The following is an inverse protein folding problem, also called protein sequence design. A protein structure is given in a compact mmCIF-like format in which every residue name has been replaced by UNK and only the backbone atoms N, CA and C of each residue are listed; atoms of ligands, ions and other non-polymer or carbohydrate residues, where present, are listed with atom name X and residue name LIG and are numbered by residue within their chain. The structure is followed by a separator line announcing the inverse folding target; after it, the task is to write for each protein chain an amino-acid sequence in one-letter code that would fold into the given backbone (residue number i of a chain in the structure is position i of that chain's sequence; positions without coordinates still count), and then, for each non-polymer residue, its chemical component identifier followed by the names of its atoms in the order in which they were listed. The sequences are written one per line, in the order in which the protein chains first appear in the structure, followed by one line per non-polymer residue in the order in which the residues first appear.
data_IF_758094321667
#
_entry.id   IF_758094321667
#
_cell.length_a   1.000
_cell.length_b   1.000
_cell.length_c   1.000
_cell.angle_alpha   90.00
_cell.angle_beta   90.00
_cell.angle_gamma   90.00
#
_symmetry.space_group_name_H-M   'P 1'
#
loop_
_entity.id
_entity.type
_entity.pdbx_description
1 polymer ?
#
# COMPACT_ATOMS: atom_id res chain seq x y z
N UNK A 1 -1.17 -32.19 -24.72
CA UNK A 1 -1.27 -31.65 -23.42
C UNK A 1 -0.65 -32.08 -22.36
N UNK A 2 0.33 -31.66 -21.82
CA UNK A 2 1.03 -32.10 -20.74
C UNK A 2 -0.23 -32.42 -19.36
N UNK A 3 0.14 -33.68 -18.58
CA UNK A 3 -0.93 -33.85 -17.29
C UNK A 3 -0.70 -32.71 -16.57
N UNK A 4 0.63 -32.03 -16.62
CA UNK A 4 0.61 -30.75 -15.95
C UNK A 4 -0.26 -29.36 -16.83
N UNK A 5 -0.39 -28.81 -17.81
CA UNK A 5 -1.31 -28.42 -18.62
C UNK A 5 -2.96 -28.18 -18.14
N UNK A 6 -3.22 -30.07 -18.14
CA UNK A 6 -4.57 -30.35 -17.50
C UNK A 6 -4.56 -30.04 -16.57
N UNK A 7 -3.90 -30.31 -15.32
CA UNK A 7 -4.44 -29.89 -13.97
C UNK A 7 -3.76 -27.93 -13.86
N UNK A 8 -3.08 -27.39 -14.32
CA UNK A 8 -3.23 -25.94 -14.54
C UNK A 8 -4.65 -25.52 -15.19
N UNK A 9 -5.21 -26.02 -16.40
CA UNK A 9 -6.23 -25.97 -16.96
C UNK A 9 -7.44 -26.02 -16.38
N UNK A 10 -7.35 -27.23 -15.13
CA UNK A 10 -8.80 -27.57 -14.36
C UNK A 10 -8.67 -26.63 -13.24
N UNK A 11 -7.67 -26.30 -13.04
CA UNK A 11 -7.16 -24.98 -11.48
C UNK A 11 -8.07 -23.54 -12.27
N UNK A 12 -7.35 -23.50 -13.43
CA UNK A 12 -8.43 -22.52 -13.99
C UNK A 12 -9.40 -22.20 -13.75
N UNK A 13 -10.20 -23.34 -14.60
CA UNK A 13 -11.67 -23.74 -14.76
C UNK A 13 -12.37 -23.49 -13.22
N UNK A 14 -11.95 -24.07 -12.32
CA UNK A 14 -12.12 -23.73 -10.75
C UNK A 14 -11.66 -22.16 -10.53
N UNK A 15 -11.41 -21.47 -10.62
CA UNK A 15 -11.23 -20.65 -10.66
C UNK A 15 -12.57 -19.64 -11.42
N UNK A 16 -12.57 -20.04 -12.52
CA UNK A 16 -13.78 -19.31 -13.14
C UNK A 16 -15.17 -19.74 -12.30
N UNK A 17 -15.40 -20.81 -11.93
CA UNK A 17 -16.81 -21.23 -11.18
C UNK A 17 -16.76 -20.16 -9.87
N UNK A 18 -15.61 -19.67 -9.10
CA UNK A 18 -15.51 -19.25 -8.02
C UNK A 18 -15.48 -17.87 -8.05
N UNK A 19 -15.74 -16.92 -9.33
CA UNK A 19 -15.58 -15.98 -9.82
C UNK A 19 -17.37 -15.45 -9.87
N UNK A 20 -17.70 -16.61 -10.52
CA UNK A 20 -19.16 -16.74 -10.66
C UNK A 20 -19.98 -17.22 -9.29
N UNK A 21 -19.72 -17.85 -8.47
CA UNK A 21 -20.01 -17.68 -7.27
C UNK A 21 -19.84 -16.37 -6.15
N UNK A 22 -19.05 -15.97 -6.50
CA UNK A 22 -18.99 -14.31 -5.57
C UNK A 22 -19.97 -13.41 -6.85
N UNK A 23 -20.17 -13.48 -7.69
CA UNK A 23 -20.93 -12.53 -8.39
C UNK A 23 -22.39 -12.72 -8.10
N UNK A 24 -22.72 -14.37 -8.22
CA UNK A 24 -23.94 -15.02 -7.89
C UNK A 24 -24.36 -14.56 -5.74
N UNK A 25 -23.27 -14.12 -5.09
CA UNK A 25 -23.65 -14.46 -3.50
C UNK A 25 -23.58 -12.84 -3.81
N UNK A 26 -23.33 -11.82 -4.60
CA UNK A 26 -23.19 -10.38 -4.34
C UNK A 26 -24.76 -10.18 -5.14
N UNK A 27 -25.47 -11.11 -6.16
CA UNK A 27 -26.32 -10.18 -6.21
C UNK A 27 -27.65 -11.17 -5.48
N UNK A 28 -27.61 -11.74 -5.13
CA UNK A 28 -28.28 -12.85 -3.94
C UNK A 28 -29.30 -11.97 -2.95
N UNK A 29 -30.07 -11.73 -3.51
CA UNK A 29 -31.11 -10.76 -2.60
C UNK A 29 -31.67 -11.58 -0.85
N UNK A 30 -31.63 -12.59 -1.11
CA UNK A 30 -31.55 -13.50 0.09
C UNK A 30 -30.73 -13.28 1.38
N UNK A 31 -29.39 -13.16 0.68
CA UNK A 31 -28.72 -13.26 2.11
C UNK A 31 -28.52 -11.74 2.87
N UNK A 32 -28.51 -11.81 4.13
CA UNK A 32 -27.70 -10.49 4.61
C UNK A 32 -26.60 -10.00 4.28
N UNK A 33 -26.63 -8.34 4.42
CA UNK A 33 -24.81 -7.84 4.40
C UNK A 33 -24.13 -8.63 4.37
N UNK A 34 -24.08 -9.04 6.57
CA UNK A 34 -22.95 -10.16 6.89
C UNK A 34 -22.72 -10.96 6.24
N UNK A 35 -23.63 -11.92 5.73
CA UNK A 35 -23.33 -13.05 5.55
C UNK A 35 -22.99 -13.04 3.76
N UNK A 36 -23.58 -11.82 3.01
CA UNK A 36 -22.24 -11.75 2.08
C UNK A 36 -20.98 -11.70 2.38
N UNK A 37 -20.65 -10.69 3.21
CA UNK A 37 -19.46 -10.05 3.35
C UNK A 37 -18.46 -11.17 4.03
N UNK A 38 -19.23 -12.13 4.53
CA UNK A 38 -18.28 -13.27 5.49
C UNK A 38 -18.42 -14.44 3.91
N UNK A 39 -19.38 -14.82 3.38
CA UNK A 39 -19.05 -15.75 1.88
C UNK A 39 -18.36 -15.27 0.58
N UNK A 40 -18.35 -13.93 0.63
CA UNK A 40 -17.17 -13.43 -0.50
C UNK A 40 -15.76 -13.96 -0.37
N UNK A 41 -15.69 -13.46 1.24
CA UNK A 41 -14.15 -13.32 2.09
C UNK A 41 -13.80 -15.07 2.01
N UNK A 42 -14.42 -16.49 2.12
CA UNK A 42 -14.55 -16.78 2.21
C UNK A 42 -13.91 -17.42 0.70
N UNK A 43 -14.46 -17.20 -0.14
CA UNK A 43 -14.36 -17.40 -1.86
C UNK A 43 -13.39 -16.83 -2.22
N UNK A 44 -13.20 -15.98 -1.59
CA UNK A 44 -11.76 -14.47 -1.75
C UNK A 44 -10.62 -15.61 -1.27
N UNK A 45 -10.50 -15.93 -0.34
CA UNK A 45 -9.43 -16.77 0.20
C UNK A 45 -9.22 -17.99 -0.92
N UNK A 46 -10.06 -18.94 -0.62
CA UNK A 46 -10.07 -19.85 -1.75
C UNK A 46 -10.03 -19.45 -3.61
N UNK A 47 -10.03 -18.52 -3.69
CA UNK A 47 -9.56 -17.34 -4.61
C UNK A 47 -7.89 -17.70 -5.13
N UNK A 48 -7.31 -16.99 -4.05
CA UNK A 48 -6.00 -16.93 -3.43
C UNK A 48 -5.25 -18.33 -3.34
N UNK A 49 -5.76 -19.28 -2.32
CA UNK A 49 -4.93 -20.45 -2.50
C UNK A 49 -4.81 -21.50 -3.62
N UNK A 50 -6.00 -21.21 -5.05
CA UNK A 50 -5.95 -21.74 -5.94
C UNK A 50 -5.04 -20.47 -7.05
N UNK A 51 -4.88 -19.89 -6.90
CA UNK A 51 -4.38 -18.83 -7.99
C UNK A 51 -2.82 -19.48 -7.41
N UNK A 52 -2.13 -19.48 -5.53
CA UNK A 52 -1.08 -19.99 -5.27
C UNK A 52 -0.63 -21.58 -5.92
N UNK A 53 -1.97 -22.72 -6.08
CA UNK A 53 -1.34 -23.80 -6.74
C UNK A 53 -1.24 -23.61 -7.86
N UNK A 54 -1.79 -23.09 -9.18
CA UNK A 54 -1.55 -22.50 -10.29
C UNK A 54 -0.41 -22.37 -10.76
N UNK A 55 0.11 -21.40 -9.80
CA UNK A 55 1.75 -21.00 -9.93
C UNK A 55 2.70 -21.79 -9.49
N UNK A 56 2.37 -22.72 -8.60
CA UNK A 56 3.33 -23.57 -8.04
C UNK A 56 3.26 -24.58 -8.86
N UNK A 57 2.15 -25.19 -9.71
CA UNK A 57 2.05 -26.10 -11.02
C UNK A 57 2.81 -25.49 -12.53
N UNK A 58 2.60 -24.42 -12.46
CA UNK A 58 3.91 -23.62 -13.51
C UNK A 58 4.87 -23.61 -13.33
N UNK A 59 5.35 -23.49 -11.85
CA UNK A 59 7.02 -23.31 -11.54
C UNK A 59 7.42 -25.21 -12.00
N UNK A 60 6.15 -26.17 -11.58
CA UNK A 60 6.67 -27.52 -11.99
C UNK A 60 7.11 -28.00 -12.68
N UNK A 61 5.99 -26.85 -14.24
CA UNK A 61 6.06 -27.18 -15.59
C UNK A 61 7.13 -26.48 -16.16
N UNK A 62 7.93 -25.66 -15.49
CA UNK A 62 9.32 -24.86 -15.82
C UNK A 62 10.41 -25.63 -15.34
N UNK A 63 10.32 -26.19 -14.09
CA UNK A 63 11.40 -27.34 -13.92
C UNK A 63 11.76 -28.73 -14.11
N UNK A 64 10.50 -29.04 -14.70
CA UNK A 64 10.48 -30.39 -15.58
C UNK A 64 10.89 -30.69 -16.70
N UNK A 65 10.72 -29.35 -17.68
CA UNK A 65 11.06 -28.39 -18.63
C UNK A 65 12.46 -28.50 -18.78
N UNK A 66 13.28 -28.05 -17.11
CA UNK A 66 14.88 -28.09 -17.17
C UNK A 66 15.54 -29.20 -17.34
N UNK A 67 15.02 -30.25 -16.65
CA UNK A 67 15.25 -31.42 -15.92
C UNK A 67 15.42 -32.24 -17.06
N UNK A 68 13.91 -32.22 -17.93
CA UNK A 68 14.49 -32.97 -19.25
C UNK A 68 15.25 -32.16 -20.47
N UNK A 69 15.74 -31.34 -20.32
CA UNK A 69 16.90 -30.60 -21.42
C UNK A 69 18.17 -30.92 -20.83
N UNK A 70 18.32 -31.02 -19.57
CA UNK A 70 19.67 -31.70 -19.35
C UNK A 70 20.38 -33.13 -19.11
N UNK A 71 18.99 -34.32 -19.51
CA UNK A 71 19.58 -35.32 -19.63
C UNK A 71 19.79 -36.05 -21.09
N UNK A 72 20.03 -34.87 -22.18
CA UNK A 72 20.28 -35.52 -23.88
C UNK A 72 20.95 -34.16 -24.35
N UNK A 73 22.42 -34.51 -24.34
CA UNK A 73 23.03 -33.78 -25.83
C UNK A 73 24.38 -34.49 -25.58
N UNK A 74 24.53 -35.71 -26.35
CA UNK A 74 25.88 -35.88 -26.46
C UNK A 74 24.88 -36.85 -28.11
N UNK A 75 25.91 -35.62 -29.00
CA UNK A 75 25.94 -35.62 -30.62
C UNK A 75 24.41 -35.98 -31.26
N UNK A 76 24.05 -35.17 -32.62
CA UNK A 76 25.60 -35.13 -33.97
C UNK A 76 24.62 -34.41 -35.00
N UNK A 77 25.54 -33.98 -35.64
CA UNK A 77 25.40 -32.85 -36.84
C UNK A 77 24.20 -33.44 -37.79
N UNK A 78 23.06 -32.45 -38.25
CA UNK A 78 22.68 -32.80 -39.06
C UNK A 78 21.79 -31.68 -40.14
N UNK A 79 22.04 -30.54 -40.76
CA UNK A 79 21.38 -29.67 -41.57
C UNK A 79 20.10 -30.06 -42.31
N UNK A 80 19.07 -29.74 -41.68
CA UNK A 80 17.72 -29.26 -43.02
C UNK A 80 17.44 -28.25 -42.51
N UNK A 81 17.46 -27.13 -43.39
CA UNK A 81 16.25 -26.23 -43.61
C UNK A 81 14.99 -26.88 -43.53
N UNK A 82 13.80 -26.57 -42.40
CA UNK A 82 12.69 -26.05 -43.13
C UNK A 82 11.84 -24.59 -42.30
N UNK A 83 11.75 -23.67 -43.58
CA UNK A 83 11.07 -22.55 -43.15
C UNK A 83 9.56 -23.39 -42.84
N UNK A 84 8.93 -22.96 -41.76
CA UNK A 84 7.33 -22.59 -41.91
C UNK A 84 7.09 -21.60 -40.25
N UNK A 85 6.77 -20.68 -40.52
CA UNK A 85 5.87 -19.80 -40.00
C UNK A 85 6.12 -19.08 -38.94
N UNK A 86 7.04 -18.54 -38.91
CA UNK A 86 7.09 -17.22 -37.75
C UNK A 86 5.83 -16.75 -37.34
N UNK A 87 5.09 -17.59 -36.63
CA UNK A 87 3.79 -16.52 -35.92
C UNK A 87 4.28 -16.28 -34.46
N UNK A 88 4.37 -14.81 -34.78
CA UNK A 88 5.04 -13.96 -33.54
C UNK A 88 3.96 -14.67 -32.50
N UNK A 89 4.72 -15.27 -31.42
CA UNK A 89 4.84 -15.70 -29.67
C UNK A 89 5.41 -13.96 -29.25
N UNK A 90 4.65 -13.28 -29.23
CA UNK A 90 4.86 -12.25 -28.45
C UNK A 90 5.24 -12.61 -27.11
N UNK A 91 6.37 -13.42 -27.05
CA UNK A 91 7.02 -14.09 -25.56
C UNK A 91 7.65 -12.94 -24.45
N UNK A 92 6.68 -11.80 -24.32
CA UNK A 92 7.33 -11.00 -23.44
C UNK A 92 6.45 -11.76 -22.19
N UNK A 93 7.35 -12.88 -21.96
CA UNK A 93 7.42 -13.50 -20.50
C UNK A 93 7.91 -12.27 -19.63
N UNK A 94 7.50 -12.09 -18.48
CA UNK A 94 7.85 -11.60 -17.26
C UNK A 94 9.26 -11.55 -17.06
N UNK A 95 10.34 -11.30 -17.04
CA UNK A 95 11.66 -11.66 -16.43
C UNK A 95 11.64 -12.01 -15.31
N UNK A 96 12.57 -13.31 -14.92
CA UNK A 96 12.38 -13.93 -13.62
C UNK A 96 12.65 -12.70 -12.55
N UNK A 97 14.01 -12.24 -12.96
CA UNK A 97 14.26 -11.10 -12.08
C UNK A 97 12.76 -9.69 -11.79
N UNK A 98 12.34 -8.89 -12.42
CA UNK A 98 10.70 -8.69 -12.66
C UNK A 98 9.59 -9.89 -11.51
N UNK A 99 9.49 -10.77 -11.43
CA UNK A 99 9.29 -11.80 -10.73
C UNK A 99 9.80 -11.48 -9.51
N UNK A 100 10.45 -12.22 -9.01
CA UNK A 100 11.60 -11.95 -8.10
C UNK A 100 11.30 -10.84 -7.16
N UNK A 101 11.50 -9.54 -7.99
CA UNK A 101 11.22 -8.17 -7.40
C UNK A 101 9.51 -7.70 -7.24
N UNK A 102 8.70 -8.58 -7.96
CA UNK A 102 7.05 -8.47 -7.47
C UNK A 102 7.08 -9.53 -6.27
N UNK A 103 6.99 -10.49 -6.14
CA UNK A 103 7.58 -11.44 -5.05
C UNK A 103 7.86 -10.98 -3.51
N UNK A 104 8.91 -10.07 -3.85
CA UNK A 104 9.57 -9.46 -2.93
C UNK A 104 8.57 -8.40 -1.80
N UNK A 105 8.56 -7.56 -3.36
CA UNK A 105 7.11 -6.21 -3.03
C UNK A 105 5.98 -7.00 -2.25
N UNK A 106 5.28 -7.90 -2.69
CA UNK A 106 4.38 -8.29 -2.11
C UNK A 106 4.04 -8.82 -1.12
N UNK A 107 5.40 -9.62 -0.42
CA UNK A 107 6.05 -9.58 1.29
C UNK A 107 6.51 -8.54 2.03
N UNK A 108 6.81 -7.85 1.65
CA UNK A 108 7.30 -6.29 2.32
C UNK A 108 5.84 -5.71 2.32
N UNK A 109 4.39 -5.57 1.48
CA UNK A 109 3.17 -4.92 1.75
C UNK A 109 2.83 -5.65 2.34
N UNK A 110 2.69 -7.23 2.52
CA UNK A 110 1.70 -8.09 3.29
C UNK A 110 2.36 -7.82 5.08
N UNK A 111 3.82 -7.56 5.25
CA UNK A 111 4.15 -7.10 6.75
C UNK A 111 4.07 -6.13 7.10
N UNK A 112 3.92 -5.08 6.01
CA UNK A 112 3.66 -3.19 6.42
C UNK A 112 1.82 -3.60 7.03
N UNK A 113 1.61 -4.13 5.78
CA UNK A 113 -0.05 -4.60 6.12
C UNK A 113 -0.75 -5.08 7.55
N UNK A 114 0.42 -5.78 7.73
CA UNK A 114 0.52 -6.50 9.16
C UNK A 114 0.62 -5.55 10.33
N UNK A 115 1.51 -5.32 10.21
CA UNK A 115 2.03 -3.82 11.55
C UNK A 115 1.06 -2.83 11.70
N UNK A 116 0.15 -2.27 9.95
CA UNK A 116 -0.50 -1.20 10.43
C UNK A 116 -1.97 -1.94 11.05
N UNK A 117 -1.95 -3.24 10.51
CA UNK A 117 -3.57 -3.61 11.17
C UNK A 117 -3.35 -3.79 12.83
N UNK A 118 -1.82 -4.12 13.51
CA UNK A 118 -1.63 -4.15 14.64
C UNK A 118 -1.49 -3.03 15.34
N UNK A 119 -1.10 -2.05 15.01
CA UNK A 119 -1.04 -0.58 15.46
C UNK A 119 -2.60 0.58 15.34
N UNK A 120 -3.20 -0.30 14.46
CA UNK A 120 -4.79 0.49 14.17
C UNK A 120 -5.66 -0.18 15.84
N UNK A 121 -5.34 -1.55 15.65
CA UNK A 121 -5.83 -2.36 17.46
C UNK A 121 -5.38 -1.25 18.39
N UNK A 122 -4.28 -1.25 18.89
CA UNK A 122 -3.55 -0.49 19.69
C UNK A 122 -3.82 0.77 20.13
N UNK A 123 -4.45 2.15 18.89
CA UNK A 123 -4.92 3.19 18.87
C UNK A 123 -6.39 2.89 18.92
N UNK A 124 -7.40 1.87 18.53
CA UNK A 124 -8.55 1.72 18.51
C UNK A 124 -8.63 1.54 20.48
N UNK A 125 -8.01 0.48 20.91
CA UNK A 125 -7.94 -0.31 22.58
C UNK A 125 -7.86 1.08 23.43
N UNK A 126 -6.62 2.25 22.90
CA UNK A 126 -6.47 3.33 23.87
C UNK A 126 -7.63 3.91 23.68
N UNK A 127 -8.45 4.67 22.85
CA UNK A 127 -9.36 5.21 22.53
C UNK A 127 -10.79 4.27 23.33
N UNK A 128 -10.70 3.28 23.04
CA UNK A 128 -11.97 2.66 23.52
C UNK A 128 -11.48 2.53 25.76
N UNK A 129 -10.59 2.70 26.33
CA UNK A 129 -10.11 3.19 27.69
C UNK A 129 -10.45 4.24 27.85
N UNK A 130 -10.07 5.27 27.07
CA UNK A 130 -10.60 6.43 27.44
C UNK A 130 -11.85 6.88 27.76
N UNK A 131 -12.57 6.09 26.53
CA UNK A 131 -13.99 6.32 26.86
C UNK A 131 -14.76 5.49 27.64
N UNK A 132 -14.46 4.31 27.97
CA UNK A 132 -14.90 3.71 29.23
C UNK A 132 -14.73 4.63 30.57
N UNK A 133 -13.24 4.97 30.59
CA UNK A 133 -13.06 5.77 31.48
C UNK A 133 -13.86 7.12 32.18
N UNK A 134 -14.27 7.97 30.77
CA UNK A 134 -15.19 8.96 31.01
C UNK A 134 -16.64 8.26 31.22
N UNK A 135 -17.08 7.03 30.53
CA UNK A 135 -18.41 6.38 31.00
C UNK A 135 -18.80 6.41 32.51
N UNK A 136 -17.75 5.24 33.07
CA UNK A 136 -17.92 5.16 34.33
C UNK A 136 -17.63 6.33 35.70
N UNK A 137 -17.39 7.67 35.30
CA UNK A 137 -17.47 8.98 36.02
C UNK A 137 -18.81 9.49 35.74
N UNK A 138 -19.80 8.87 34.69
CA UNK A 138 -20.68 9.83 34.20
C UNK A 138 -20.63 10.68 33.58
N UNK A 139 -21.58 11.21 32.24
CA UNK A 139 -21.20 12.28 31.23
C UNK A 139 -21.42 13.61 31.59
N UNK A 140 -20.89 14.72 30.44
CA UNK A 140 -20.72 15.95 31.27
C UNK A 140 -21.96 16.42 31.91
N UNK A 141 -23.18 15.77 31.15
CA UNK A 141 -24.73 16.55 31.63
C UNK A 141 -24.97 15.86 32.65
N UNK A 142 -24.85 14.64 33.61
CA UNK A 142 -25.86 14.44 34.72
C UNK A 142 -25.66 15.83 35.74
N UNK A 143 -26.46 15.73 36.25
CA UNK A 143 -26.53 16.33 38.00
C UNK A 143 -25.56 16.06 38.78
N UNK A 144 -24.47 17.09 38.94
CA UNK A 144 -23.41 16.47 39.43
C UNK A 144 -22.86 16.33 40.68
N UNK A 145 -22.13 15.50 41.01
CA UNK A 145 -21.59 15.34 42.24
C UNK A 145 -20.16 16.06 42.20
N UNK A 146 -19.93 17.06 42.88
CA UNK A 146 -18.88 17.82 43.14
C UNK A 146 -18.06 16.76 42.99
N UNK A 147 -17.56 15.50 43.81
CA UNK A 147 -16.94 14.82 44.37
C UNK A 147 -16.48 13.79 42.32
N UNK A 148 -17.57 13.68 41.58
CA UNK A 148 -17.20 12.96 40.67
C UNK A 148 -16.68 13.89 39.56
N UNK A 149 -17.19 15.07 39.37
CA UNK A 149 -16.29 16.17 38.61
C UNK A 149 -15.10 16.62 38.73
N UNK A 150 -14.70 16.51 39.99
CA UNK A 150 -13.33 16.72 40.26
C UNK A 150 -12.02 14.95 40.24
N UNK A 151 -13.34 13.78 40.34
CA UNK A 151 -12.54 13.00 39.69
C UNK A 151 -12.25 12.76 38.21
N UNK A 152 -13.36 13.01 37.46
CA UNK A 152 -13.35 13.01 35.91
C UNK A 152 -12.13 14.44 35.72
N UNK A 153 -11.99 15.09 36.41
CA UNK A 153 -10.73 16.19 36.08
C UNK A 153 -9.05 15.51 35.88
N UNK A 154 -9.17 15.12 36.97
CA UNK A 154 -8.02 14.52 37.30
C UNK A 154 -8.01 13.19 36.74
N UNK A 155 -8.72 11.99 36.07
CA UNK A 155 -8.80 11.25 35.33
C UNK A 155 -8.36 11.28 33.93
N UNK A 156 -8.92 12.50 33.51
CA UNK A 156 -8.73 13.48 32.26
C UNK A 156 -7.06 14.30 32.45
N UNK A 157 -6.31 14.75 33.05
CA UNK A 157 -5.63 14.99 33.25
C UNK A 157 -4.56 13.88 33.42
N UNK A 158 -4.08 13.23 34.30
CA UNK A 158 -3.35 12.12 34.56
C UNK A 158 -3.41 11.27 33.74
N UNK A 159 -4.32 10.45 32.88
CA UNK A 159 -4.33 8.94 32.14
C UNK A 159 -5.25 9.45 30.69
N UNK A 160 -6.01 9.85 30.82
CA UNK A 160 -6.69 10.04 29.35
C UNK A 160 -5.57 10.65 28.72
N UNK A 161 -5.62 11.91 28.72
CA UNK A 161 -4.05 13.10 27.74
C UNK A 161 -3.20 12.03 27.72
N UNK A 162 -2.55 11.31 28.44
CA UNK A 162 -1.17 10.29 27.75
C UNK A 162 -1.73 9.11 26.68
N UNK A 163 -2.94 8.85 27.27
CA UNK A 163 -3.88 7.52 26.59
C UNK A 163 -4.19 8.44 25.11
N UNK A 164 -4.54 9.37 24.80
CA UNK A 164 -4.74 10.26 23.66
C UNK A 164 -3.73 10.79 22.97
N UNK A 165 -2.61 11.07 23.69
CA UNK A 165 -1.62 11.52 22.97
C UNK A 165 -0.90 10.33 22.34
N UNK A 166 -0.54 9.19 23.18
CA UNK A 166 -0.15 8.04 22.48
C UNK A 166 -1.12 7.34 21.27
N UNK A 167 -2.59 7.15 21.34
CA UNK A 167 -3.27 6.93 20.18
C UNK A 167 -3.22 8.08 18.62
N UNK A 168 -2.91 9.37 19.40
CA UNK A 168 -2.37 10.06 18.10
C UNK A 168 -1.65 10.00 16.98
N UNK A 169 -0.37 9.87 18.50
CA UNK A 169 1.06 8.89 17.78
C UNK A 169 0.96 7.39 16.88
N UNK A 170 0.58 6.69 17.43
CA UNK A 170 -0.05 5.45 16.44
C UNK A 170 -0.50 5.65 15.02
N UNK A 171 -1.50 7.02 15.21
CA UNK A 171 -2.20 7.11 14.14
C UNK A 171 -1.26 7.83 12.93
N UNK A 172 -0.38 8.65 13.39
CA UNK A 172 0.68 9.71 12.51
C UNK A 172 1.85 7.93 12.08
N UNK A 173 2.03 6.97 12.89
CA UNK A 173 2.98 6.15 12.67
C UNK A 173 2.07 5.04 11.46
N UNK A 174 1.03 5.29 11.44
CA UNK A 174 -0.17 4.73 10.65
C UNK A 174 -0.24 5.14 9.32
N UNK A 175 0.16 6.70 8.87
CA UNK A 175 0.14 7.26 8.16
C UNK A 175 1.03 7.47 7.60
N UNK A 176 1.97 7.35 8.10
CA UNK A 176 3.52 7.25 7.45
C UNK A 176 3.84 5.64 6.92
N UNK A 177 3.29 4.52 7.38
CA UNK A 177 3.16 3.35 7.33
C UNK A 177 2.58 3.33 5.90
N UNK A 178 1.01 4.05 5.37
CA UNK A 178 0.66 4.01 4.64
C UNK A 178 1.28 4.95 3.11
N UNK A 179 2.08 6.09 3.30
CA UNK A 179 3.02 6.74 2.73
C UNK A 179 3.61 5.47 2.18
N UNK A 180 4.62 5.24 2.85
CA UNK A 180 5.79 3.95 2.35
C UNK A 180 5.44 2.91 1.75
N UNK A 181 4.17 2.72 2.05
CA UNK A 181 3.69 1.36 0.91
C UNK A 181 3.14 2.01 -0.31
N UNK A 182 2.69 3.24 -0.42
CA UNK A 182 2.43 4.03 -1.88
C UNK A 182 3.57 4.20 -2.52
N UNK A 183 4.53 4.56 -1.68
CA UNK A 183 5.91 5.03 -2.46
C UNK A 183 6.37 3.34 -3.07
N UNK A 184 6.54 2.17 -2.35
CA UNK A 184 6.97 1.21 -2.83
C UNK A 184 6.27 0.51 -3.72
N UNK A 185 4.73 1.29 -3.79
CA UNK A 185 3.71 0.47 -4.93
C UNK A 185 4.28 1.12 -6.65
N UNK A 186 4.82 2.98 -6.35
CA UNK A 186 4.55 3.67 -7.38
C UNK A 186 6.63 3.50 -7.28
N UNK A 187 7.19 2.95 -6.94
CA UNK A 187 8.63 2.97 -7.02
C UNK A 187 8.83 1.35 -8.01
N UNK A 188 8.29 0.84 -7.69
CA UNK A 188 7.79 -0.45 -8.73
C UNK A 188 7.40 -0.73 -9.59
N UNK A 189 6.49 0.35 -9.89
CA UNK A 189 5.47 0.74 -11.44
C UNK A 189 6.39 1.72 -12.17
N UNK A 190 7.19 2.40 -11.67
CA UNK A 190 8.07 3.06 -12.40
C UNK A 190 8.94 2.16 -12.77
N UNK A 191 9.63 1.37 -12.25
CA UNK A 191 10.72 0.74 -12.34
C UNK A 191 10.71 -0.32 -13.62
N UNK A 192 9.11 -1.10 -13.54
CA UNK A 192 8.83 -1.70 -14.47
C UNK A 192 8.08 -0.84 -16.40
N UNK A 193 7.87 0.07 -15.74
CA UNK A 193 7.41 1.41 -17.07
C UNK A 193 8.73 1.77 -17.98
N UNK A 194 9.86 1.91 -17.13
CA UNK A 194 11.50 2.27 -17.94
C UNK A 194 11.78 1.03 -18.33
N UNK A 195 11.76 -0.03 -18.12
CA UNK A 195 12.48 -1.44 -18.48
C UNK A 195 11.48 -1.27 -20.44
N UNK A 196 10.58 -1.09 -20.10
CA UNK A 196 9.37 -1.55 -21.31
C UNK A 196 9.80 -0.53 -22.72
N UNK A 197 10.67 0.84 -22.45
CA UNK A 197 10.94 2.03 -22.94
C UNK A 197 12.14 1.71 -23.58
N UNK A 198 13.12 1.33 -22.59
CA UNK A 198 14.12 0.92 -22.96
C UNK A 198 14.76 -0.65 -23.85
N UNK A 199 13.78 -1.16 -24.44
CA UNK A 199 13.55 -1.60 -25.60
C UNK A 199 13.42 -1.32 -27.12
N UNK A 200 12.72 -0.08 -27.02
CA UNK A 200 12.44 0.43 -28.82
C UNK A 200 13.54 1.65 -28.99
N UNK A 201 14.72 1.78 -28.46
CA UNK A 201 15.69 2.42 -28.38
C UNK A 201 17.14 1.64 -28.63
N UNK A 202 17.29 0.46 -29.47
CA UNK A 202 18.81 0.14 -29.47
C UNK A 202 19.24 0.10 -31.15
N UNK A 203 20.31 0.37 -31.29
CA UNK A 203 20.53 -0.08 -32.55
C UNK A 203 21.01 1.23 -33.86
N UNK A 204 21.54 1.64 -34.31
CA UNK A 204 23.00 1.58 -34.98
C UNK A 204 24.03 3.11 -34.48
N UNK A 205 25.30 2.65 -34.45
CA UNK A 205 26.33 3.36 -34.84
C UNK A 205 26.47 4.78 -34.63
N UNK A 206 27.92 5.06 -33.69
CA UNK A 206 29.20 5.61 -33.91
C UNK A 206 29.72 6.16 -35.40
N UNK A 207 30.02 7.82 -34.65
CA UNK A 207 31.29 8.14 -35.29
C UNK A 207 31.78 9.72 -34.81
N UNK A 208 32.73 9.40 -33.86
CA UNK A 208 33.90 10.47 -33.61
C UNK A 208 33.48 11.95 -33.67
N UNK A 209 33.99 13.04 -33.04
CA UNK A 209 35.43 13.48 -32.81
C UNK A 209 34.98 14.82 -31.20
N UNK A 210 36.45 14.65 -30.74
CA UNK A 210 36.68 15.67 -29.72
C UNK A 210 36.46 17.21 -30.52
N UNK A 211 35.92 17.54 -28.63
CA UNK A 211 37.17 18.71 -28.26
C UNK A 211 35.89 19.72 -26.89
N UNK A 212 36.60 20.08 -25.92
CA UNK A 212 36.74 20.93 -24.99
C UNK A 212 38.40 20.95 -24.63
N UNK A 213 38.61 22.28 -24.15
CA UNK A 213 37.72 23.72 -23.13
C UNK A 213 38.30 25.08 -23.94
N UNK A 214 37.45 25.98 -23.28
CA UNK A 214 37.92 27.15 -22.77
C UNK A 214 37.16 28.56 -22.82
N UNK A 215 36.76 29.24 -21.60
CA UNK A 215 35.83 30.12 -21.29
C UNK A 215 37.22 31.45 -21.52
N UNK A 216 37.09 32.95 -22.12
CA UNK A 216 36.28 33.46 -20.86
C UNK A 216 35.89 34.69 -20.94
N UNK A 217 35.19 35.79 -20.43
CA UNK A 217 34.69 37.24 -19.65
C UNK A 217 33.93 37.98 -20.55
N UNK A 218 33.42 38.88 -19.72
CA UNK A 218 33.07 40.23 -20.06
C UNK A 218 31.52 40.58 -19.99
N UNK A 219 31.05 41.23 -18.52
CA UNK A 219 30.74 41.97 -18.01
C UNK A 219 29.89 42.86 -18.35
N UNK A 220 29.02 43.56 -18.02
CA UNK A 220 27.89 44.66 -17.72
C UNK A 220 26.92 44.32 -17.22
N UNK A 221 26.37 44.99 -16.00
CA UNK A 221 26.17 46.13 -15.03
C UNK A 221 24.54 45.84 -15.24
N UNK A 222 23.60 46.18 -14.13
CA UNK A 222 23.88 47.19 -13.26
C UNK A 222 23.04 46.47 -12.03
N UNK A 223 22.75 47.02 -10.67
CA UNK A 223 22.21 46.54 -9.36
C UNK A 223 21.12 47.69 -8.98
N UNK A 224 20.32 47.20 -8.44
CA UNK A 224 19.18 48.02 -7.34
C UNK A 224 17.75 47.40 -6.45
N UNK A 225 18.26 46.52 -5.58
CA UNK A 225 18.04 47.15 -4.20
C UNK A 225 16.92 47.22 -3.73
N UNK A 226 15.60 47.19 -3.66
CA UNK A 226 15.16 47.80 -2.44
C UNK A 226 14.39 46.70 -0.97
N UNK A 227 14.78 47.25 0.22
CA UNK A 227 14.09 46.47 1.04
C UNK A 227 13.04 46.97 2.13
N UNK A 228 12.38 46.13 2.73
CA UNK A 228 11.45 46.80 3.81
C UNK A 228 10.32 47.87 3.54
N UNK A 229 9.27 47.64 4.50
CA UNK A 229 8.92 48.14 5.29
C UNK A 229 7.20 47.49 5.49
N UNK A 230 7.38 47.87 7.30
CA UNK A 230 6.83 47.21 8.46
C UNK A 230 4.97 47.37 8.29
N UNK A 231 4.66 47.06 8.87
CA UNK A 231 3.40 47.34 10.59
C UNK A 231 2.52 46.48 10.26
N UNK A 232 2.48 45.35 11.59
CA UNK A 232 2.33 45.54 13.18
C UNK A 232 0.53 45.92 13.25
N UNK A 233 -0.45 45.03 13.75
CA UNK A 233 -1.10 45.54 14.90
C UNK A 233 -1.62 43.92 15.83
N UNK A 234 -0.74 43.98 17.43
CA UNK A 234 -0.95 43.11 17.78
C UNK A 234 -2.54 43.87 19.14
N UNK A 235 -3.38 43.40 19.29
CA UNK A 235 -4.59 43.73 20.96
C UNK A 235 -5.43 42.51 21.60
N UNK A 236 -4.77 42.96 22.67
CA UNK A 236 -5.30 41.77 23.87
C UNK A 236 -5.93 42.79 24.91
N UNK A 237 -6.90 42.60 25.36
CA UNK A 237 -7.98 42.74 26.63
C UNK A 237 -9.12 42.32 26.80
N UNK A 238 -8.96 41.38 27.52
CA UNK A 238 -9.85 41.14 29.30
C UNK A 238 -11.30 42.11 29.41
N UNK A 239 -12.32 41.59 29.37
CA UNK A 239 -13.39 41.43 30.33
C UNK A 239 -14.20 40.94 30.74
N UNK A 240 -13.43 40.65 32.78
CA UNK A 240 -14.67 39.80 33.43
C UNK A 240 -15.36 41.26 33.93
N UNK A 241 -16.95 40.75 33.53
CA UNK A 241 -17.81 41.46 34.52
C UNK A 241 -18.45 40.39 35.37
N UNK A 242 -18.34 41.10 36.53
CA UNK A 242 -19.06 40.98 37.95
C UNK A 242 -20.02 41.13 37.96
N UNK A 243 -21.51 41.08 37.90
CA UNK A 243 -23.02 41.42 38.25
C UNK A 243 -23.20 40.57 39.53
N UNK A 244 -22.93 41.35 40.51
CA UNK A 244 -23.62 40.86 42.38
C UNK A 244 -25.26 41.00 41.89
N UNK A 245 -26.04 40.18 42.28
CA UNK A 245 -27.65 40.65 42.26
C UNK A 245 -27.22 40.57 43.84
N UNK A 246 -28.01 41.54 44.53
CA UNK A 246 -28.52 42.03 46.03
C UNK A 246 -29.40 41.81 46.22
N UNK A 247 -30.04 40.47 47.08
CA UNK A 247 -31.15 40.36 47.72
C UNK A 247 -31.32 40.54 48.96
N UNK A 248 -32.01 42.25 48.82
CA UNK A 248 -32.57 42.48 50.39
C UNK A 248 -33.95 41.86 50.75
N UNK A 249 -33.91 41.29 51.93
CA UNK A 249 -35.17 41.01 53.08
C UNK A 249 -35.95 41.82 52.85
#
# INVERSE_FOLDING_TARGET
MSPIDREIEQLTNQKGIIHEKIASVKSDEKLDSKQKDERIKILTMDLQLLESQIMQKRMEKTEENKNDNSASSEKENSSKKIEMDAGKQDGSGISMEKFLQASNLHDQLTKMASVRRSLKVEADTLRHEVRKGRELLGGENEAGDPGKSEMRKNLELTVNKSKTEEALNIEMKITELDRKISEKIEATKEGIQNDNKKVITGEVDNQEDVSVPDQPVGAGDTIELNQDTDKNKNFNHQAQQNISIDIRV
#
